data_IF_570720143967
#
_entry.id   IF_570720143967
#
_cell.length_a   1.000
_cell.length_b   1.000
_cell.length_c   1.000
_cell.angle_alpha   90.00
_cell.angle_beta   90.00
_cell.angle_gamma   90.00
#
_symmetry.space_group_name_H-M   'P 1'
#
loop_
_entity.id
_entity.type
_entity.pdbx_description
1 polymer ?
#
# COMPACT_ATOMS: atom_id res chain seq x y z
N UNK A 1 -2.72 -22.09 -4.43
CA UNK A 1 -2.48 -21.44 -5.47
C UNK A 1 -3.70 -20.64 -6.33
N UNK A 2 -4.72 -21.63 -6.51
CA UNK A 2 -5.97 -21.66 -7.51
C UNK A 2 -6.62 -20.50 -7.11
N UNK A 3 -6.74 -20.18 -6.03
CA UNK A 3 -7.76 -18.71 -5.35
C UNK A 3 -7.80 -17.19 -5.42
N UNK A 4 -5.81 -17.29 -5.34
CA UNK A 4 -5.02 -15.76 -6.09
C UNK A 4 -5.11 -15.92 -7.69
N UNK A 5 -5.53 -16.42 -8.04
CA UNK A 5 -5.62 -16.81 -9.87
C UNK A 5 -7.35 -16.62 -9.65
N UNK A 6 -8.55 -17.24 -9.29
CA UNK A 6 -9.98 -17.10 -9.20
C UNK A 6 -9.89 -15.76 -8.75
N UNK A 7 -9.20 -15.12 -7.01
CA UNK A 7 -9.74 -13.69 -7.22
C UNK A 7 -9.16 -12.86 -8.30
N UNK A 8 -7.91 -13.14 -9.22
CA UNK A 8 -7.93 -12.27 -10.36
C UNK A 8 -8.89 -12.51 -11.87
N UNK A 9 -9.19 -13.19 -11.52
CA UNK A 9 -10.05 -14.18 -12.78
C UNK A 9 -11.57 -14.09 -12.21
N UNK A 10 -11.77 -13.65 -11.66
CA UNK A 10 -13.75 -12.83 -11.02
C UNK A 10 -13.75 -11.85 -10.73
N UNK A 11 -12.74 -10.97 -10.41
CA UNK A 11 -12.95 -9.15 -10.84
C UNK A 11 -13.19 -9.38 -11.95
N UNK A 12 -14.59 -8.91 -12.02
CA UNK A 12 -14.72 -8.29 -13.53
C UNK A 12 -14.02 -6.61 -13.43
N UNK A 13 -13.37 -6.71 -14.72
CA UNK A 13 -12.45 -5.24 -14.76
C UNK A 13 -13.49 -4.86 -15.83
N UNK A 14 -14.43 -3.76 -15.07
CA UNK A 14 -15.29 -2.96 -16.33
C UNK A 14 -13.90 -2.15 -16.91
N UNK A 15 -14.02 -1.96 -18.36
CA UNK A 15 -12.81 -1.14 -19.08
C UNK A 15 -13.30 0.76 -18.90
N UNK A 16 -13.25 1.12 -17.30
CA UNK A 16 -13.67 2.00 -17.05
C UNK A 16 -12.17 2.86 -15.71
N UNK A 17 -11.40 3.37 -15.89
CA UNK A 17 -10.99 4.51 -15.17
C UNK A 17 -9.84 5.61 -16.17
N UNK A 18 -10.20 6.10 -17.21
CA UNK A 18 -9.83 7.15 -17.88
C UNK A 18 -10.11 8.38 -16.44
N UNK A 19 -11.05 8.25 -16.13
CA UNK A 19 -11.37 8.99 -14.91
C UNK A 19 -10.45 9.28 -14.07
N UNK A 20 -9.72 8.26 -13.29
CA UNK A 20 -8.61 8.17 -12.27
C UNK A 20 -7.29 9.11 -11.87
N UNK A 21 -7.43 8.73 -13.87
CA UNK A 21 -5.88 9.34 -14.09
C UNK A 21 -5.59 11.21 -13.64
N UNK A 22 -6.52 11.85 -13.40
CA UNK A 22 -6.21 13.33 -12.76
C UNK A 22 -6.18 13.61 -11.81
N UNK A 23 -5.78 12.20 -10.50
CA UNK A 23 -5.76 11.84 -9.01
C UNK A 23 -4.88 11.33 -8.84
N UNK A 24 -4.31 10.31 -9.59
CA UNK A 24 -3.67 9.16 -8.87
C UNK A 24 -2.35 9.96 -9.41
N UNK A 25 -1.26 10.06 -8.50
CA UNK A 25 0.32 10.65 -9.11
C UNK A 25 0.56 9.50 -9.70
N UNK A 26 1.13 9.97 -11.45
CA UNK A 26 1.73 8.76 -12.16
C UNK A 26 2.19 8.20 -11.50
N UNK A 27 3.74 8.44 -11.01
CA UNK A 27 4.79 7.03 -9.81
C UNK A 27 3.68 5.88 -9.73
N UNK A 28 2.46 6.03 -9.23
CA UNK A 28 1.71 4.76 -8.34
C UNK A 28 1.04 4.00 -9.75
N UNK A 29 1.13 4.72 -10.90
CA UNK A 29 0.58 3.74 -12.28
C UNK A 29 2.15 2.95 -12.61
N UNK A 30 3.37 3.91 -12.35
CA UNK A 30 4.46 2.71 -12.81
C UNK A 30 5.08 1.89 -11.75
N UNK A 31 4.40 1.95 -10.44
CA UNK A 31 4.56 0.71 -9.55
C UNK A 31 3.51 -0.19 -10.12
N UNK A 32 2.29 -0.26 -10.46
CA UNK A 32 1.33 -1.14 -10.87
C UNK A 32 1.76 -1.65 -12.23
N UNK A 33 2.40 -1.11 -13.01
CA UNK A 33 2.69 -1.74 -14.36
C UNK A 33 4.17 -2.68 -14.34
N UNK A 34 4.82 -2.27 -13.33
CA UNK A 34 6.37 -2.75 -12.92
C UNK A 34 6.12 -3.89 -11.91
N UNK A 35 4.73 -4.02 -11.18
CA UNK A 35 4.39 -5.21 -10.34
C UNK A 35 3.95 -6.35 -10.91
N UNK A 36 3.13 -6.05 -12.10
CA UNK A 36 2.20 -6.97 -13.19
C UNK A 36 3.51 -7.29 -14.11
N UNK A 37 4.24 -6.55 -14.62
CA UNK A 37 5.50 -6.84 -15.28
C UNK A 37 6.61 -7.76 -14.34
N UNK A 38 6.60 -7.75 -13.54
CA UNK A 38 7.44 -8.71 -12.07
C UNK A 38 6.64 -10.40 -11.84
N UNK A 39 5.11 -9.29 -11.50
CA UNK A 39 4.57 -11.12 -11.60
C UNK A 39 4.24 -11.99 -12.86
N UNK A 40 4.21 -11.56 -13.85
CA UNK A 40 4.43 -11.83 -14.92
C UNK A 40 6.31 -12.71 -15.50
N UNK A 41 7.00 -12.89 -14.43
CA UNK A 41 8.04 -13.67 -14.69
C UNK A 41 8.99 -12.06 -15.33
N UNK A 42 9.16 -11.29 -15.50
CA UNK A 42 9.86 -10.01 -16.34
C UNK A 42 11.36 -10.18 -15.34
N UNK A 43 12.19 -9.55 -15.69
CA UNK A 43 13.45 -9.29 -15.33
C UNK A 43 13.66 -7.60 -15.21
N UNK A 44 14.20 -7.36 -13.93
CA UNK A 44 13.95 -6.20 -12.95
C UNK A 44 15.05 -5.43 -14.21
N UNK A 45 14.30 -4.13 -14.46
CA UNK A 45 14.73 -3.37 -15.61
C UNK A 45 16.25 -2.83 -14.92
N UNK A 46 17.42 -2.43 -15.92
CA UNK A 46 18.33 -1.71 -15.51
C UNK A 46 18.52 -0.07 -15.00
N UNK A 47 17.00 0.60 -15.46
CA UNK A 47 16.63 2.03 -14.69
C UNK A 47 16.09 1.76 -14.03
N UNK A 48 15.82 1.06 -13.09
CA UNK A 48 14.37 1.32 -11.95
C UNK A 48 15.09 1.53 -11.35
N UNK A 49 17.09 1.46 -10.85
CA UNK A 49 17.13 2.31 -9.80
C UNK A 49 17.61 3.58 -9.68
N UNK A 50 17.64 4.42 -11.11
CA UNK A 50 17.80 5.56 -11.41
C UNK A 50 16.42 6.05 -11.44
N UNK A 51 15.48 5.33 -11.78
CA UNK A 51 13.91 6.11 -11.90
C UNK A 51 13.53 6.34 -9.85
N UNK A 52 14.04 5.42 -9.33
CA UNK A 52 14.07 5.61 -7.93
C UNK A 52 14.38 6.53 -7.30
N UNK A 53 16.00 6.17 -7.22
CA UNK A 53 16.57 7.79 -7.27
C UNK A 53 16.05 9.25 -7.64
N UNK A 54 15.91 9.18 -8.72
CA UNK A 54 14.74 10.30 -9.16
C UNK A 54 13.96 10.58 -8.68
N UNK A 55 12.87 9.75 -8.00
CA UNK A 55 11.34 9.71 -7.37
C UNK A 55 11.86 9.86 -5.88
N UNK A 56 12.78 9.68 -5.28
CA UNK A 56 13.35 9.96 -3.97
C UNK A 56 13.93 11.40 -3.95
N UNK A 57 14.41 12.07 -4.86
CA UNK A 57 14.88 13.36 -5.00
C UNK A 57 13.12 14.50 -5.13
N UNK A 58 12.43 13.45 -5.84
CA UNK A 58 11.69 14.65 -6.37
C UNK A 58 9.60 14.17 -4.89
N UNK A 59 10.37 12.99 -4.38
CA UNK A 59 9.15 12.65 -3.10
C UNK A 59 9.04 14.77 -2.48
N UNK A 60 10.02 15.27 -2.21
CA UNK A 60 10.14 16.31 -1.50
C UNK A 60 9.16 17.23 -2.20
N UNK A 61 9.19 17.26 -3.19
CA UNK A 61 8.23 18.53 -4.37
C UNK A 61 6.91 17.97 -4.07
N UNK A 62 6.72 16.63 -3.93
CA UNK A 62 5.40 15.87 -3.84
C UNK A 62 4.49 15.48 -2.65
N UNK A 63 5.33 15.84 -1.56
CA UNK A 63 5.32 16.31 0.01
C UNK A 63 4.79 17.08 0.47
N UNK A 64 5.40 18.45 -0.49
CA UNK A 64 5.42 20.13 -0.06
C UNK A 64 3.83 20.28 -0.54
N UNK A 65 2.81 19.86 -1.53
CA UNK A 65 1.79 20.42 -1.96
C UNK A 65 1.00 19.96 -1.18
N UNK A 66 0.98 18.56 -0.74
CA UNK A 66 0.05 17.79 0.49
C UNK A 66 0.25 18.17 1.98
N UNK A 67 1.58 18.87 2.59
CA UNK A 67 1.71 19.12 3.61
C UNK A 67 0.91 20.88 3.69
N UNK A 68 1.27 21.62 2.95
CA UNK A 68 0.73 23.24 2.53
C UNK A 68 -0.52 22.83 2.64
N UNK A 69 -0.81 22.33 2.10
CA UNK A 69 -2.72 22.01 2.36
C UNK A 69 -3.19 21.42 3.90
N UNK A 70 -2.42 21.13 4.74
CA UNK A 70 -2.81 20.96 5.65
C UNK A 70 -2.26 21.76 6.41
N UNK A 71 -1.58 23.12 6.61
CA UNK A 71 -1.08 23.93 7.30
C UNK A 71 -2.62 25.05 7.12
N UNK A 72 -3.22 24.82 5.87
CA UNK A 72 -4.73 26.00 5.78
C UNK A 72 -5.27 25.18 7.08
N UNK A 73 -5.37 24.32 7.50
CA UNK A 73 -6.43 23.98 8.42
C UNK A 73 -6.64 23.93 9.83
N UNK A 74 -4.66 24.02 9.73
CA UNK A 74 -4.16 24.10 11.20
C UNK A 74 -4.55 25.05 12.23
N UNK A 75 -5.40 25.95 12.27
CA UNK A 75 -6.30 26.80 12.68
C UNK A 75 -7.44 26.13 13.26
N UNK A 76 -8.38 25.30 12.86
CA UNK A 76 -9.35 24.34 12.96
C UNK A 76 -8.38 23.10 14.11
N UNK A 77 -7.48 22.66 13.08
CA UNK A 77 -6.35 21.61 14.27
C UNK A 77 -5.77 21.64 15.60
N UNK A 78 -5.81 23.46 15.46
CA UNK A 78 -5.67 24.02 17.08
C UNK A 78 -6.76 23.79 18.28
N UNK A 79 -7.91 23.59 18.26
CA UNK A 79 -9.37 23.35 18.58
C UNK A 79 -9.41 22.31 18.98
N UNK A 80 -9.23 21.70 17.40
CA UNK A 80 -9.83 19.90 17.72
C UNK A 80 -7.81 18.94 17.88
N UNK A 81 -7.61 19.33 18.05
CA UNK A 81 -6.06 18.51 17.88
C UNK A 81 -5.97 17.00 18.64
N UNK A 82 -6.28 17.15 20.00
CA UNK A 82 -6.40 16.16 20.58
C UNK A 82 -7.16 15.31 20.08
N UNK A 83 -8.60 15.56 19.37
CA UNK A 83 -9.58 14.69 18.34
C UNK A 83 -9.04 13.95 17.73
N UNK A 84 -8.12 14.71 17.05
CA UNK A 84 -7.23 14.20 15.47
C UNK A 84 -6.22 13.04 16.30
N UNK A 85 -5.87 13.12 17.31
CA UNK A 85 -4.70 12.70 17.35
C UNK A 85 -5.18 10.98 17.99
N UNK A 86 -6.17 11.25 18.78
CA UNK A 86 -7.24 9.92 19.33
C UNK A 86 -7.66 9.24 17.55
N UNK A 87 -8.40 9.95 17.39
CA UNK A 87 -8.69 9.16 15.71
C UNK A 87 -7.57 8.47 15.21
N UNK A 88 -6.24 9.18 15.07
CA UNK A 88 -5.21 8.46 14.02
C UNK A 88 -4.45 7.46 15.10
N UNK A 89 -4.65 7.39 16.13
CA UNK A 89 -4.10 6.52 17.15
C UNK A 89 -4.84 5.28 16.72
N UNK A 90 -6.37 5.32 16.99
CA UNK A 90 -6.96 4.58 16.91
C UNK A 90 -7.18 4.04 15.67
N UNK A 91 -7.36 4.55 14.49
CA UNK A 91 -6.59 3.94 12.75
C UNK A 91 -5.80 3.20 12.84
N UNK A 92 -4.70 3.72 13.55
CA UNK A 92 -3.29 3.11 12.82
C UNK A 92 -3.63 2.05 14.09
N UNK A 93 -4.12 1.88 15.06
CA UNK A 93 -4.13 0.70 15.74
C UNK A 93 -5.19 -0.97 14.99
N UNK A 94 -6.39 0.16 14.71
CA UNK A 94 -7.52 -0.89 13.64
C UNK A 94 -6.68 -1.18 12.45
N UNK A 95 -6.08 -0.27 11.43
CA UNK A 95 -5.50 -0.93 10.53
C UNK A 95 -4.63 -2.10 10.92
N UNK A 96 -3.35 -1.74 11.87
CA UNK A 96 -2.58 -2.89 12.09
C UNK A 96 -3.40 -4.57 12.83
N UNK A 97 -4.34 -4.22 13.60
CA UNK A 97 -5.22 -5.03 13.66
C UNK A 97 -5.78 -6.19 12.51
N UNK A 98 -6.57 -5.05 11.62
CA UNK A 98 -6.99 -5.56 10.48
C UNK A 98 -5.91 -6.32 9.45
N UNK A 99 -4.58 -5.91 9.19
CA UNK A 99 -3.71 -5.92 8.58
C UNK A 99 -3.03 -7.79 9.20
N UNK A 100 -3.40 -7.71 10.76
CA UNK A 100 -2.63 -8.79 11.05
C UNK A 100 -4.06 -10.29 11.17
N UNK A 101 -4.79 -9.54 11.51
CA UNK A 101 -6.06 -10.53 10.98
C UNK A 101 -6.62 -11.10 9.99
N UNK A 102 -5.95 -10.27 8.84
CA UNK A 102 -6.00 -10.96 7.50
C UNK A 102 -4.77 -11.45 7.15
N UNK A 103 -3.88 -11.54 8.24
CA UNK A 103 -2.34 -12.55 7.77
C UNK A 103 -2.97 -13.87 8.62
N UNK A 104 -3.22 -13.70 9.43
CA UNK A 104 -3.84 -15.28 10.32
C UNK A 104 -4.85 -15.98 9.95
N UNK A 105 -5.60 -14.81 9.05
CA UNK A 105 -6.56 -15.90 8.14
C UNK A 105 -6.15 -16.50 7.26
N UNK A 106 -5.18 -15.53 6.29
CA UNK A 106 -4.16 -16.23 5.11
C UNK A 106 -3.15 -17.13 6.03
N UNK A 107 -2.14 -17.21 6.41
CA UNK A 107 -1.91 -17.90 7.51
C UNK A 107 -2.72 -19.73 7.66
N UNK A 108 -3.50 -19.05 7.69
CA UNK A 108 -4.43 -20.32 7.83
C UNK A 108 -4.99 -21.06 6.72
N UNK A 109 -4.79 -20.01 5.64
CA UNK A 109 -5.10 -21.01 4.68
C UNK A 109 -3.62 -21.63 4.05
N UNK A 110 -2.75 -20.96 4.65
CA UNK A 110 -0.86 -21.23 4.12
C UNK A 110 -0.45 -22.22 4.97
N UNK A 111 -0.70 -23.00 6.12
CA UNK A 111 -0.46 -24.17 6.91
C UNK A 111 0.15 -24.89 6.27
N UNK A 112 0.76 -25.69 6.17
CA UNK A 112 1.10 -26.75 6.44
C UNK A 112 1.94 -26.59 8.08
N UNK A 113 1.87 -27.97 9.10
CA UNK A 113 2.21 -27.45 10.30
C UNK A 113 3.80 -27.42 10.53
N UNK A 114 4.24 -26.51 11.08
CA UNK A 114 5.84 -25.98 11.54
C UNK A 114 5.52 -26.47 13.01
N UNK A 115 5.93 -27.99 12.87
CA UNK A 115 6.28 -28.38 14.67
C UNK A 115 8.07 -28.13 15.11
N UNK A 116 8.28 -26.77 14.84
CA UNK A 116 9.62 -27.04 15.65
C UNK A 116 9.92 -25.95 16.64
N UNK A 117 8.85 -25.88 17.81
CA UNK A 117 9.04 -25.84 19.09
C UNK A 117 9.11 -26.77 20.32
N UNK A 118 9.41 -28.36 19.95
CA UNK A 118 9.26 -29.50 20.57
C UNK A 118 9.96 -30.02 20.63
N UNK A 119 11.72 -29.86 20.01
CA UNK A 119 12.79 -30.29 19.87
C UNK A 119 13.63 -29.46 20.81
N UNK A 120 14.23 -28.96 21.39
CA UNK A 120 15.51 -28.49 22.02
C UNK A 120 14.98 -28.22 23.85
N UNK A 121 14.34 -29.18 24.25
CA UNK A 121 14.32 -29.55 25.85
C UNK A 121 15.20 -30.72 25.56
#
# INVERSE_FOLDING_TARGET
MRFVFLLACNWPVPPLPVCWVCLCPGPFIGLLVLLVWLLAGGRRPAGLEAAAEGFIRYLLLLFVPAAVGLVQYLDLLSEQGLVLIVVIVLSTLAGLLATALMFTIAAGWLSPPDKSEKRQI
#
